data_IF_714727707675
#
_entry.id   IF_714727707675
#
_cell.length_a   1.000
_cell.length_b   1.000
_cell.length_c   1.000
_cell.angle_alpha   90.00
_cell.angle_beta   90.00
_cell.angle_gamma   90.00
#
_symmetry.space_group_name_H-M   'P 1'
#
loop_
_entity.id
_entity.type
_entity.pdbx_description
1 polymer ?
#
# COMPACT_ATOMS: atom_id res chain seq x y z
N UNK A 1 5.74 -66.18 -45.81
CA UNK A 1 5.53 -64.96 -46.46
C UNK A 1 4.82 -64.08 -45.73
N UNK A 2 5.65 -62.99 -44.47
CA UNK A 2 4.65 -62.54 -44.36
C UNK A 2 4.34 -60.78 -45.13
N UNK A 3 2.85 -60.63 -44.82
CA UNK A 3 2.24 -59.32 -45.69
C UNK A 3 1.89 -58.65 -44.21
N UNK A 4 2.90 -57.26 -43.63
CA UNK A 4 2.39 -56.53 -42.50
C UNK A 4 1.82 -55.17 -43.40
N UNK A 5 0.22 -54.99 -43.23
CA UNK A 5 -0.21 -53.62 -43.56
C UNK A 5 -0.69 -52.81 -42.94
N UNK A 6 0.01 -51.36 -42.59
CA UNK A 6 -0.32 -50.76 -41.20
C UNK A 6 -1.72 -50.55 -40.92
N UNK A 7 -2.24 -50.81 -39.67
CA UNK A 7 -2.83 -50.46 -38.59
C UNK A 7 -3.14 -48.23 -39.41
N UNK A 8 -4.17 -48.30 -39.94
CA UNK A 8 -4.65 -47.10 -40.36
C UNK A 8 -5.03 -45.93 -38.98
N UNK A 9 -4.45 -45.87 -38.21
CA UNK A 9 -4.55 -44.87 -37.07
C UNK A 9 -5.77 -43.64 -37.10
N UNK A 10 -6.96 -44.18 -36.87
CA UNK A 10 -8.36 -43.46 -36.94
C UNK A 10 -8.00 -42.42 -36.39
N UNK A 11 -7.75 -41.34 -36.58
CA UNK A 11 -7.67 -40.06 -35.74
C UNK A 11 -9.40 -39.81 -35.15
N UNK A 12 -9.14 -40.24 -34.05
CA UNK A 12 -10.28 -40.36 -33.08
C UNK A 12 -10.38 -38.20 -32.86
N UNK A 13 -11.02 -37.73 -33.61
CA UNK A 13 -11.41 -36.67 -33.18
C UNK A 13 -12.25 -36.67 -31.96
N UNK A 14 -11.72 -36.55 -30.71
CA UNK A 14 -12.46 -36.05 -29.66
C UNK A 14 -12.59 -34.42 -29.63
N UNK A 15 -13.93 -34.30 -30.31
CA UNK A 15 -14.74 -33.49 -30.19
C UNK A 15 -15.55 -33.15 -28.87
N UNK A 16 -14.67 -32.71 -27.76
CA UNK A 16 -15.17 -32.01 -26.86
C UNK A 16 -16.21 -30.97 -27.17
N UNK A 17 -17.58 -31.38 -28.45
CA UNK A 17 -18.51 -30.19 -29.08
C UNK A 17 -18.68 -29.14 -27.45
N UNK A 18 -17.71 -28.07 -27.36
CA UNK A 18 -18.16 -26.81 -25.95
C UNK A 18 -19.63 -26.68 -26.63
N UNK A 19 -20.83 -26.87 -26.03
CA UNK A 19 -21.89 -26.87 -26.23
C UNK A 19 -22.00 -24.86 -26.49
N UNK A 20 -22.90 -24.29 -27.29
CA UNK A 20 -22.90 -22.61 -27.16
C UNK A 20 -23.72 -22.66 -26.11
N UNK A 21 -24.62 -23.42 -25.74
CA UNK A 21 -25.31 -22.97 -23.80
C UNK A 21 -23.83 -22.81 -23.34
N UNK A 22 -23.27 -23.52 -23.21
CA UNK A 22 -21.80 -23.57 -21.81
C UNK A 22 -20.96 -22.32 -22.16
N UNK A 23 -21.29 -21.88 -23.37
CA UNK A 23 -20.47 -20.36 -24.10
C UNK A 23 -21.15 -19.26 -23.59
N UNK A 24 -22.48 -19.68 -23.78
CA UNK A 24 -23.43 -18.11 -23.52
C UNK A 24 -23.04 -18.08 -21.99
N UNK A 25 -23.55 -19.40 -21.15
CA UNK A 25 -23.46 -19.20 -19.74
C UNK A 25 -22.15 -18.53 -19.29
N UNK A 26 -20.66 -18.92 -19.96
CA UNK A 26 -19.67 -18.12 -19.48
C UNK A 26 -19.38 -17.17 -19.38
N UNK A 27 -19.71 -16.20 -20.51
CA UNK A 27 -19.81 -15.24 -21.07
C UNK A 27 -21.27 -14.47 -20.18
N UNK A 28 -22.12 -15.03 -19.99
CA UNK A 28 -23.24 -14.30 -18.92
C UNK A 28 -22.59 -13.71 -17.55
N UNK A 29 -21.51 -15.40 -17.09
CA UNK A 29 -20.55 -15.27 -15.59
C UNK A 29 -19.88 -13.89 -15.07
N UNK A 30 -18.94 -13.66 -16.84
CA UNK A 30 -17.82 -12.92 -16.93
C UNK A 30 -18.85 -11.50 -16.60
N UNK A 31 -19.59 -11.15 -17.74
CA UNK A 31 -20.39 -9.71 -17.42
C UNK A 31 -20.75 -9.47 -15.94
N UNK A 32 -21.57 -10.64 -15.14
CA UNK A 32 -21.90 -10.53 -14.08
C UNK A 32 -20.49 -9.92 -12.68
N UNK A 33 -19.79 -10.86 -13.25
CA UNK A 33 -18.41 -10.57 -12.33
C UNK A 33 -18.18 -9.13 -12.63
N UNK A 34 -17.88 -8.83 -13.55
CA UNK A 34 -17.18 -7.26 -14.31
C UNK A 34 -18.42 -6.17 -13.59
N UNK A 35 -19.69 -6.52 -13.92
CA UNK A 35 -20.66 -6.00 -13.21
C UNK A 35 -20.69 -5.93 -11.78
N UNK A 36 -20.25 -6.81 -11.08
CA UNK A 36 -19.73 -6.96 -9.20
C UNK A 36 -18.51 -6.05 -9.19
N UNK A 37 -17.38 -6.28 -9.76
CA UNK A 37 -16.60 -5.14 -9.83
C UNK A 37 -16.85 -4.21 -9.88
N UNK A 38 -17.57 -3.68 -10.74
CA UNK A 38 -17.51 -2.48 -11.03
C UNK A 38 -18.79 -1.33 -9.72
N UNK A 39 -19.55 -2.40 -9.36
CA UNK A 39 -20.00 -1.78 -7.92
C UNK A 39 -19.31 -1.88 -6.84
N UNK A 40 -18.74 -2.69 -6.50
CA UNK A 40 -17.58 -2.71 -5.70
C UNK A 40 -16.42 -1.30 -5.78
N UNK A 41 -15.71 -1.24 -6.99
CA UNK A 41 -15.32 -0.21 -7.32
C UNK A 41 -15.69 1.13 -6.72
N UNK A 42 -17.04 0.95 -7.57
CA UNK A 42 -18.28 2.41 -7.13
C UNK A 42 -18.34 2.69 -5.61
N UNK A 43 -18.65 1.88 -4.90
CA UNK A 43 -18.94 1.91 -3.33
C UNK A 43 -18.08 2.16 -2.54
N UNK A 44 -16.60 1.34 -3.21
CA UNK A 44 -15.26 1.83 -2.63
C UNK A 44 -14.59 3.50 -2.90
N UNK A 45 -14.66 3.67 -4.19
CA UNK A 45 -14.51 4.89 -4.27
C UNK A 45 -15.29 6.14 -3.54
N UNK A 46 -16.52 5.76 -3.50
CA UNK A 46 -18.08 6.49 -2.93
C UNK A 46 -17.88 6.84 -1.12
N UNK A 47 -17.22 5.62 -0.91
CA UNK A 47 -16.86 5.43 1.22
C UNK A 47 -15.35 5.91 0.70
N UNK A 48 -14.51 6.48 -0.13
CA UNK A 48 -13.12 7.28 -0.01
C UNK A 48 -13.26 8.39 -0.33
N UNK A 49 -14.16 9.00 -0.98
CA UNK A 49 -14.61 10.18 -1.12
C UNK A 49 -15.14 10.95 -0.06
N UNK A 50 -16.33 9.84 0.54
CA UNK A 50 -16.43 10.76 1.43
C UNK A 50 -15.68 11.37 2.70
N UNK A 51 -13.97 10.59 2.27
CA UNK A 51 -13.03 11.21 3.55
C UNK A 51 -12.15 12.29 2.30
N UNK A 52 -11.99 12.17 1.25
CA UNK A 52 -11.42 12.86 0.29
C UNK A 52 -11.70 14.02 -0.19
N UNK A 53 -13.27 14.98 -0.19
CA UNK A 53 -13.70 15.87 -0.54
C UNK A 53 -12.90 17.16 -0.36
N UNK A 54 -11.54 17.34 0.91
CA UNK A 54 -10.47 18.01 0.49
C UNK A 54 -9.21 18.05 -0.28
N UNK A 55 -9.47 17.27 -1.22
CA UNK A 55 -8.12 16.99 -1.98
C UNK A 55 -8.09 16.74 -3.81
N UNK A 56 -9.68 16.68 -4.40
CA UNK A 56 -9.70 16.22 -5.63
C UNK A 56 -10.07 16.67 -6.71
N UNK A 57 -10.91 18.07 -6.49
CA UNK A 57 -11.46 18.63 -7.56
C UNK A 57 -11.30 19.15 -8.89
N UNK A 58 -9.89 18.88 -9.57
CA UNK A 58 -9.32 19.04 -10.75
C UNK A 58 -9.63 18.20 -12.18
N UNK A 59 -10.37 17.32 -11.96
CA UNK A 59 -9.93 16.51 -13.28
C UNK A 59 -11.71 16.46 -13.98
N UNK A 60 -12.08 16.75 -13.92
CA UNK A 60 -13.47 16.38 -15.21
C UNK A 60 -13.52 17.89 -16.05
N UNK A 61 -13.87 17.53 -17.67
CA UNK A 61 -13.66 18.47 -18.73
C UNK A 61 -13.48 18.35 -19.82
N UNK A 62 -13.88 17.28 -20.49
CA UNK A 62 -13.60 17.02 -21.46
C UNK A 62 -13.34 17.84 -22.75
N UNK A 63 -12.21 17.92 -23.99
CA UNK A 63 -12.61 18.24 -24.84
C UNK A 63 -11.54 19.63 -25.08
N UNK A 64 -9.76 19.81 -25.27
CA UNK A 64 -9.62 20.36 -26.36
C UNK A 64 -8.02 19.74 -27.05
N UNK A 65 -7.63 19.47 -27.47
CA UNK A 65 -6.57 19.47 -28.52
C UNK A 65 -5.01 19.90 -28.28
N UNK A 66 -4.09 19.19 -28.22
CA UNK A 66 -2.89 19.56 -27.85
C UNK A 66 -2.65 20.67 -26.28
N UNK A 67 -2.09 19.76 -25.87
CA UNK A 67 -0.82 20.24 -24.83
C UNK A 67 -0.23 19.34 -24.46
N UNK A 68 1.02 19.44 -24.77
CA UNK A 68 2.61 19.05 -24.98
C UNK A 68 2.53 18.52 -23.21
N UNK A 69 3.26 17.10 -23.16
CA UNK A 69 3.05 17.15 -21.90
C UNK A 69 3.91 17.98 -20.61
N UNK A 70 2.61 18.09 -19.91
CA UNK A 70 3.26 19.03 -19.01
C UNK A 70 4.74 18.60 -18.26
N UNK A 71 5.43 19.27 -19.04
CA UNK A 71 6.88 19.16 -17.80
C UNK A 71 6.79 18.53 -16.62
N UNK A 72 7.34 17.46 -15.99
CA UNK A 72 6.76 17.16 -14.70
C UNK A 72 7.18 18.49 -13.54
N UNK A 73 6.00 18.86 -13.32
CA UNK A 73 5.75 20.31 -12.29
C UNK A 73 6.49 20.01 -11.07
N UNK A 74 8.03 20.43 -10.86
CA UNK A 74 8.43 21.01 -9.76
C UNK A 74 7.63 21.54 -8.93
N UNK A 75 7.10 20.67 -7.96
CA UNK A 75 5.90 21.69 -6.83
C UNK A 75 6.74 22.64 -6.28
N UNK A 76 6.84 24.08 -6.51
CA UNK A 76 7.14 25.03 -6.30
C UNK A 76 6.89 25.60 -4.76
N UNK A 77 6.01 24.90 -4.33
CA UNK A 77 5.94 25.39 -2.79
C UNK A 77 6.23 23.79 -2.04
N UNK A 78 7.30 22.90 -2.13
CA UNK A 78 7.81 22.03 -1.44
C UNK A 78 8.72 23.11 -0.02
N UNK A 79 8.69 24.64 0.41
CA UNK A 79 9.49 25.13 1.23
C UNK A 79 8.23 25.08 2.39
N UNK A 80 7.26 25.39 1.67
CA UNK A 80 5.61 25.37 2.93
C UNK A 80 5.58 24.04 3.46
N UNK A 81 5.64 23.05 2.61
CA UNK A 81 5.76 21.61 3.23
C UNK A 81 6.44 21.50 4.58
N UNK A 82 7.61 21.95 4.39
CA UNK A 82 8.86 21.66 5.26
C UNK A 82 8.94 22.47 6.84
N UNK A 83 8.44 23.33 6.54
CA UNK A 83 8.29 23.90 8.07
C UNK A 83 6.90 23.37 8.77
N UNK A 84 5.91 23.51 8.06
CA UNK A 84 4.55 22.41 8.67
C UNK A 84 5.62 21.44 9.50
N UNK A 85 6.34 20.27 8.90
CA UNK A 85 6.20 19.14 8.88
C UNK A 85 7.33 19.27 9.69
N UNK A 86 8.44 20.28 10.11
CA UNK A 86 9.44 20.52 10.82
C UNK A 86 8.68 21.03 12.18
N UNK A 87 7.86 21.54 12.16
CA UNK A 87 7.10 22.24 13.54
C UNK A 87 6.45 21.07 14.08
N UNK A 88 5.46 20.00 13.12
CA UNK A 88 4.74 18.80 13.29
C UNK A 88 6.22 17.57 14.14
N UNK A 89 7.06 17.83 13.81
CA UNK A 89 8.51 16.53 14.15
C UNK A 89 8.70 17.45 15.54
N UNK A 90 8.88 18.36 15.50
CA UNK A 90 9.74 18.97 16.92
C UNK A 90 8.21 18.96 18.22
N UNK A 91 6.81 19.00 17.35
CA UNK A 91 5.89 18.72 18.47
C UNK A 91 5.87 17.54 18.88
N UNK A 92 6.33 16.18 18.57
CA UNK A 92 6.14 14.77 19.03
C UNK A 92 7.67 14.82 19.43
N UNK A 93 8.37 15.43 19.47
CA UNK A 93 9.96 15.14 20.05
C UNK A 93 10.05 15.58 21.86
N UNK A 94 9.11 16.67 22.14
CA UNK A 94 8.60 17.61 23.11
C UNK A 94 7.50 17.11 23.54
N UNK A 95 6.66 16.44 23.50
CA UNK A 95 5.44 15.85 23.88
C UNK A 95 5.92 14.64 24.59
N UNK A 96 4.36 14.30 25.45
CA UNK A 96 4.28 12.52 25.94
C UNK A 96 3.23 12.43 24.86
N UNK A 97 3.44 11.34 24.66
CA UNK A 97 2.56 10.23 23.66
C UNK A 97 2.55 8.59 23.74
N UNK A 98 1.63 8.00 23.49
CA UNK A 98 1.67 6.41 23.44
C UNK A 98 2.15 6.05 22.46
N UNK A 99 3.16 4.90 21.87
CA UNK A 99 3.62 4.84 20.97
C UNK A 99 2.83 3.48 20.73
N UNK A 100 2.36 2.83 21.97
CA UNK A 100 1.70 1.92 22.05
C UNK A 100 0.67 1.27 23.10
N UNK A 101 -0.86 1.95 23.11
CA UNK A 101 -1.34 1.66 24.24
C UNK A 101 -1.64 0.27 24.55
N UNK A 102 -2.26 -0.96 24.04
CA UNK A 102 -2.54 -1.96 24.11
C UNK A 102 -1.44 -2.96 25.59
N UNK A 103 0.24 -2.08 24.74
CA UNK A 103 1.54 -2.96 25.40
C UNK A 103 2.00 -2.13 26.64
N UNK A 104 0.79 -0.68 26.96
CA UNK A 104 1.64 0.44 27.65
C UNK A 104 2.90 1.40 27.79
N UNK A 105 3.22 1.22 26.12
CA UNK A 105 4.34 1.61 26.11
C UNK A 105 3.95 3.60 25.75
N UNK A 106 4.70 4.14 26.53
CA UNK A 106 4.54 5.36 26.23
C UNK A 106 5.94 6.10 25.44
N UNK A 107 5.75 7.30 24.52
CA UNK A 107 6.99 7.95 24.32
C UNK A 107 7.06 9.50 25.64
N UNK A 108 8.09 9.44 25.98
CA UNK A 108 8.21 10.65 27.05
C UNK A 108 9.06 11.86 25.60
N UNK A 109 9.46 13.31 26.19
CA UNK A 109 10.04 14.03 25.64
C UNK A 109 11.15 14.05 25.83
N UNK A 110 12.36 14.18 25.03
CA UNK A 110 13.64 14.08 24.75
C UNK A 110 14.76 14.64 25.26
N UNK A 111 14.14 15.86 25.89
CA UNK A 111 15.25 16.12 27.46
C UNK A 111 15.04 15.08 28.74
N UNK A 112 13.78 14.67 28.69
CA UNK A 112 13.51 14.18 29.85
C UNK A 112 13.72 12.69 29.62
N UNK A 113 14.17 12.15 28.56
CA UNK A 113 14.60 10.71 27.93
C UNK A 113 16.09 10.71 28.38
N UNK A 114 16.96 12.08 28.27
CA UNK A 114 18.33 12.12 28.26
C UNK A 114 18.24 12.09 29.79
N UNK A 115 17.77 13.06 30.86
CA UNK A 115 17.87 12.75 31.66
C UNK A 115 17.86 11.17 32.33
N UNK A 116 16.69 10.76 32.16
CA UNK A 116 16.68 9.29 32.36
C UNK A 116 17.76 8.44 32.10
N UNK A 117 17.96 8.86 31.38
CA UNK A 117 19.28 7.48 30.37
C UNK A 117 20.23 8.36 31.18
N UNK A 118 20.73 9.60 31.39
CA UNK A 118 22.19 9.76 32.03
C UNK A 118 22.01 9.54 33.41
N UNK A 119 20.60 9.63 33.98
CA UNK A 119 20.13 9.09 35.61
C UNK A 119 20.77 7.70 35.95
N UNK A 120 20.49 6.85 34.93
CA UNK A 120 20.78 5.58 34.81
C UNK A 120 21.99 4.93 34.52
N UNK A 121 22.80 5.87 33.56
CA UNK A 121 24.45 5.08 33.61
C UNK A 121 24.89 5.63 34.71
N UNK A 122 24.80 5.93 35.44
CA UNK A 122 25.42 6.67 36.85
C UNK A 122 25.67 5.63 37.86
N UNK A 123 26.11 4.22 37.36
CA UNK A 123 26.88 3.45 38.05
C UNK A 123 27.94 2.64 37.21
N UNK A 124 28.50 3.06 36.47
CA UNK A 124 29.57 2.14 35.77
C UNK A 124 31.23 2.44 36.29
N UNK A 125 31.36 3.47 37.37
CA UNK A 125 32.43 3.50 37.54
C UNK A 125 32.77 2.76 38.91
N UNK A 126 32.76 2.15 39.89
CA UNK A 126 33.01 1.50 40.79
C UNK A 126 33.12 0.60 41.15
N UNK A 127 33.73 -0.59 40.03
CA UNK A 127 35.14 -1.20 40.85
C UNK A 127 36.24 -1.56 40.18
N UNK A 128 37.36 -0.86 40.47
CA UNK A 128 38.66 -0.99 39.59
C UNK A 128 38.84 -2.18 41.42
N UNK A 129 39.15 -3.46 40.64
CA UNK A 129 39.93 -4.16 41.65
C UNK A 129 40.82 -3.97 42.34
N UNK A 130 41.26 -2.50 43.21
CA UNK A 130 42.48 -3.10 43.70
C UNK A 130 42.91 -4.11 44.44
N UNK A 131 43.63 -5.17 44.07
CA UNK A 131 43.83 -6.24 45.01
C UNK A 131 45.62 -5.58 45.11
N UNK A 132 45.50 -4.99 46.18
CA UNK A 132 46.92 -5.11 47.35
C UNK A 132 47.11 -6.78 47.78
N UNK A 133 48.14 -7.14 47.33
CA UNK A 133 49.13 -8.55 47.67
C UNK A 133 50.08 -8.56 46.51
#
# INVERSE_FOLDING_TARGET
MANNSPKQKHYQHEGTDVSGRSIVWVASILVVILVFIGFILLGLLAYFDGRRSDSFGLFQGEAEEKRAPSLPHLQAKSGVSMKKLQQEKESLLHSYGWVNKEKGIVHIPIERAMELFVKKELPMDREKPSRQQ
#
